data_IF_148473911432
#
_entry.id   IF_148473911432
#
_cell.length_a   1.000
_cell.length_b   1.000
_cell.length_c   1.000
_cell.angle_alpha   90.00
_cell.angle_beta   90.00
_cell.angle_gamma   90.00
#
_symmetry.space_group_name_H-M   'P 1'
#
loop_
_entity.id
_entity.type
_entity.pdbx_description
1 polymer ?
#
# COMPACT_ATOMS: atom_id res chain seq x y z
N UNK A 1 29.24 -7.50 -10.53
CA UNK A 1 28.15 -6.58 -9.49
C UNK A 1 27.12 -6.03 -10.02
N UNK A 2 25.86 -7.08 -9.57
CA UNK A 2 24.91 -6.92 -10.63
C UNK A 2 23.98 -5.51 -9.84
N UNK A 3 24.02 -4.61 -10.69
CA UNK A 3 23.00 -3.41 -10.05
C UNK A 3 21.44 -4.08 -10.71
N UNK A 4 21.01 -3.95 -9.09
CA UNK A 4 19.64 -4.60 -9.30
C UNK A 4 19.10 -3.27 -9.57
N UNK A 5 17.99 -3.21 -10.36
CA UNK A 5 17.04 -1.84 -11.08
C UNK A 5 16.48 -1.44 -10.09
N UNK A 6 16.06 -0.69 -8.92
CA UNK A 6 15.09 -0.49 -7.94
C UNK A 6 14.53 0.51 -8.35
N UNK A 7 13.69 0.51 -9.63
CA UNK A 7 12.85 1.31 -10.25
C UNK A 7 11.54 0.83 -10.12
N UNK A 8 11.09 1.00 -8.95
CA UNK A 8 9.52 0.61 -8.81
C UNK A 8 8.79 1.02 -7.48
N UNK A 9 9.21 2.23 -7.20
CA UNK A 9 8.00 2.87 -6.32
C UNK A 9 7.93 3.98 -6.26
N UNK A 10 7.69 4.90 -7.95
CA UNK A 10 6.92 5.93 -8.19
C UNK A 10 5.91 6.23 -8.39
N UNK A 11 5.17 5.68 -6.80
CA UNK A 11 3.67 6.62 -6.62
C UNK A 11 3.86 7.91 -6.28
N UNK A 12 3.84 8.46 -7.55
CA UNK A 12 3.93 10.37 -7.09
C UNK A 12 3.09 10.53 -6.32
N UNK A 13 3.33 11.69 -5.49
CA UNK A 13 2.94 12.49 -3.89
C UNK A 13 1.99 13.26 -4.73
N UNK A 14 2.26 13.96 -5.90
CA UNK A 14 1.49 15.27 -6.20
C UNK A 14 0.47 14.89 -7.11
N UNK A 15 0.62 13.90 -7.71
CA UNK A 15 -0.77 13.55 -8.03
C UNK A 15 -1.95 13.05 -7.30
N UNK A 16 -1.28 12.34 -6.11
CA UNK A 16 -2.62 12.12 -4.79
C UNK A 16 -2.99 13.50 -3.89
N UNK A 17 -2.20 14.52 -3.83
CA UNK A 17 -2.80 15.67 -3.37
C UNK A 17 -3.56 16.07 -4.23
N UNK A 18 -3.47 16.86 -5.56
CA UNK A 18 -4.66 16.67 -5.99
C UNK A 18 -6.31 16.63 -5.92
N UNK A 19 -5.98 15.13 -6.18
CA UNK A 19 -7.28 14.40 -6.21
C UNK A 19 -7.35 14.92 -4.68
N UNK A 20 -7.42 14.82 -3.68
CA UNK A 20 -7.48 15.06 -2.41
C UNK A 20 -8.41 16.68 -2.16
N UNK A 21 -7.80 17.42 -2.95
CA UNK A 21 -8.07 19.12 -3.28
C UNK A 21 -9.26 19.32 -3.72
N UNK A 22 -9.68 18.20 -4.62
CA UNK A 22 -11.06 18.46 -5.66
C UNK A 22 -11.79 19.21 -4.88
N UNK A 23 -12.97 20.23 -5.41
CA UNK A 23 -13.89 20.21 -4.66
C UNK A 23 -15.02 19.57 -4.67
N UNK A 24 -15.93 19.96 -3.54
CA UNK A 24 -16.77 18.85 -3.03
C UNK A 24 -18.11 19.26 -4.61
N UNK A 25 -18.19 17.77 -4.65
CA UNK A 25 -19.09 17.49 -6.09
C UNK A 25 -18.33 16.82 -7.45
N UNK A 26 -16.98 17.22 -7.19
CA UNK A 26 -16.21 17.45 -8.46
C UNK A 26 -15.41 15.69 -8.33
N UNK A 27 -16.05 14.83 -9.63
CA UNK A 27 -15.84 13.55 -9.30
C UNK A 27 -14.55 13.18 -10.75
N UNK A 28 -13.54 12.58 -10.58
CA UNK A 28 -12.39 12.16 -11.99
C UNK A 28 -13.26 10.88 -12.53
N UNK A 29 -14.17 10.95 -13.83
CA UNK A 29 -14.55 10.01 -14.63
C UNK A 29 -13.38 8.65 -14.99
N UNK A 30 -13.88 7.51 -14.51
CA UNK A 30 -13.07 6.17 -14.68
C UNK A 30 -13.74 5.60 -15.67
N UNK A 31 -13.07 5.29 -16.88
CA UNK A 31 -13.60 4.16 -17.76
C UNK A 31 -13.40 3.05 -17.21
N UNK A 32 -13.97 1.95 -17.52
CA UNK A 32 -13.38 0.59 -17.09
C UNK A 32 -13.34 -0.25 -18.48
N UNK A 33 -12.58 -1.40 -18.51
CA UNK A 33 -13.05 -2.62 -19.60
C UNK A 33 -13.59 -3.61 -19.40
N UNK A 34 -14.24 -4.12 -20.38
CA UNK A 34 -15.18 -5.47 -19.90
C UNK A 34 -14.45 -6.25 -18.60
N UNK A 35 -13.49 -6.41 -17.99
CA UNK A 35 -13.08 -7.24 -16.69
C UNK A 35 -13.19 -6.14 -15.92
N UNK A 36 -13.61 -5.13 -15.75
CA UNK A 36 -14.02 -4.36 -14.60
C UNK A 36 -12.18 -3.19 -14.15
N UNK A 37 -11.47 -3.35 -15.28
CA UNK A 37 -10.37 -3.06 -14.67
C UNK A 37 -10.46 -1.15 -15.69
N UNK A 38 -9.68 -0.09 -14.73
CA UNK A 38 -9.69 1.08 -14.80
C UNK A 38 -8.41 1.81 -15.95
N UNK A 39 -8.86 1.66 -17.40
CA UNK A 39 -8.12 2.17 -18.61
C UNK A 39 -7.92 3.78 -18.78
N UNK A 40 -7.20 4.23 -19.68
CA UNK A 40 -7.34 5.29 -19.77
C UNK A 40 -5.57 6.37 -19.10
N UNK A 41 -6.37 7.93 -19.06
CA UNK A 41 -5.44 8.40 -18.41
C UNK A 41 -5.70 8.08 -17.22
N UNK A 42 -7.05 8.60 -16.31
CA UNK A 42 -7.95 8.62 -15.26
C UNK A 42 -7.44 7.53 -14.28
N UNK A 43 -7.21 6.43 -14.73
CA UNK A 43 -5.99 4.94 -14.73
C UNK A 43 -5.56 5.18 -13.79
N UNK A 44 -4.25 6.11 -14.20
CA UNK A 44 -3.43 6.23 -13.45
C UNK A 44 -2.92 6.74 -12.50
N UNK A 45 -3.96 8.45 -12.35
CA UNK A 45 -4.63 8.98 -11.83
C UNK A 45 -5.12 8.40 -10.40
N UNK A 46 -5.82 7.27 -10.43
CA UNK A 46 -6.52 6.19 -9.62
C UNK A 46 -5.57 5.79 -9.23
N UNK A 47 -4.68 4.81 -10.15
CA UNK A 47 -3.51 3.98 -9.73
C UNK A 47 -2.29 4.50 -8.44
N UNK A 48 -2.45 6.34 -8.56
CA UNK A 48 -1.51 6.67 -7.70
C UNK A 48 -2.69 6.94 -6.18
N UNK A 49 -3.75 7.60 -6.17
CA UNK A 49 -4.20 7.65 -5.21
C UNK A 49 -4.81 6.72 -4.57
N UNK A 50 -4.53 5.33 -4.43
CA UNK A 50 -4.84 4.15 -4.26
C UNK A 50 -3.46 3.75 -3.66
N UNK A 51 -2.21 4.52 -4.18
CA UNK A 51 -1.11 4.07 -3.76
C UNK A 51 -0.65 4.90 -2.14
N UNK A 52 -1.50 6.09 -2.72
CA UNK A 52 -1.18 7.10 -1.15
C UNK A 52 -2.22 6.50 0.04
N UNK A 53 -3.47 5.84 -0.29
CA UNK A 53 -4.83 5.15 0.35
C UNK A 53 -3.98 4.17 1.33
N UNK A 54 -3.26 3.27 0.30
CA UNK A 54 -2.40 1.78 0.95
C UNK A 54 -0.87 2.22 1.96
N UNK A 55 -0.89 3.61 1.93
CA UNK A 55 -0.03 3.96 2.54
C UNK A 55 -0.24 4.96 3.99
N UNK A 56 -1.59 5.20 3.83
CA UNK A 56 -2.12 5.64 5.19
C UNK A 56 -2.44 4.75 6.32
N UNK A 57 -1.43 4.35 7.47
CA UNK A 57 -1.82 3.76 8.38
C UNK A 57 -3.34 4.23 8.88
N UNK A 58 -3.68 5.32 8.78
CA UNK A 58 -5.34 4.90 9.39
C UNK A 58 -6.30 4.18 8.59
N UNK A 59 -6.49 4.80 7.23
CA UNK A 59 -7.10 4.13 6.27
C UNK A 59 -6.49 2.37 6.29
N UNK A 60 -5.76 2.07 6.14
CA UNK A 60 -4.61 0.81 5.90
C UNK A 60 -4.11 0.76 6.78
N UNK A 61 -4.39 -0.18 8.05
CA UNK A 61 -3.25 -0.20 9.34
C UNK A 61 -2.18 -1.20 8.88
N UNK A 62 -1.16 -0.51 9.25
CA UNK A 62 -0.03 -2.01 9.20
C UNK A 62 0.09 -2.92 10.58
N UNK A 63 -0.64 -3.42 11.00
CA UNK A 63 -0.74 -4.13 12.53
C UNK A 63 -1.60 -4.91 11.95
N UNK A 64 -1.72 -5.58 10.75
CA UNK A 64 -2.54 -6.79 10.33
C UNK A 64 -1.33 -7.50 9.59
N UNK A 65 -1.48 -8.74 9.59
CA UNK A 65 -0.49 -10.02 8.52
C UNK A 65 -0.59 -10.06 7.25
N UNK A 66 -2.09 -10.06 6.55
CA UNK A 66 -2.64 -9.96 5.70
C UNK A 66 -3.86 -9.19 5.06
N UNK A 67 -3.36 -8.42 4.17
CA UNK A 67 -4.47 -7.44 3.54
C UNK A 67 -5.94 -7.93 3.93
N UNK A 68 -6.29 -9.76 4.21
CA UNK A 68 -7.44 -9.98 3.79
C UNK A 68 -8.00 -9.90 5.82
N UNK A 69 -7.03 -9.95 6.46
CA UNK A 69 -7.26 -9.46 7.84
C UNK A 69 -7.68 -8.06 8.09
N UNK A 70 -7.57 -7.02 7.61
CA UNK A 70 -7.31 -5.94 7.44
C UNK A 70 -9.50 -5.12 7.65
N UNK A 71 -10.17 -4.92 8.72
CA UNK A 71 -11.54 -5.04 9.10
C UNK A 71 -11.98 -4.29 8.19
N UNK A 72 -13.32 -5.24 7.55
CA UNK A 72 -14.36 -4.81 6.40
C UNK A 72 -14.93 -3.33 6.53
N UNK A 73 -14.48 -2.62 8.06
CA UNK A 73 -15.06 -1.39 7.98
C UNK A 73 -14.04 -0.36 7.27
N UNK A 74 -12.66 -0.56 7.13
CA UNK A 74 -11.47 0.61 6.43
C UNK A 74 -11.47 0.05 5.10
N UNK A 75 -11.76 -0.90 4.69
CA UNK A 75 -12.19 -1.28 3.31
C UNK A 75 -13.12 -0.59 2.90
N UNK A 76 -14.36 -0.53 3.23
CA UNK A 76 -16.19 0.25 3.05
C UNK A 76 -15.89 1.45 3.03
N UNK A 77 -14.69 2.25 4.28
CA UNK A 77 -14.70 3.69 3.98
C UNK A 77 -13.49 4.02 2.44
N UNK A 78 -12.61 3.27 2.33
CA UNK A 78 -11.61 3.18 1.53
C UNK A 78 -12.52 3.10 0.03
N UNK A 79 -13.51 2.12 0.11
CA UNK A 79 -14.41 2.27 -1.04
C UNK A 79 -15.42 3.65 -1.40
N UNK A 80 -15.61 4.24 0.22
CA UNK A 80 -16.66 5.70 -0.21
C UNK A 80 -15.73 6.35 -0.68
N UNK A 81 -14.17 6.65 0.18
CA UNK A 81 -13.48 8.04 -0.30
C UNK A 81 -12.99 7.47 -1.91
N UNK A 82 -13.14 6.72 -2.38
CA UNK A 82 -12.61 6.81 -3.97
C UNK A 82 -14.32 7.23 -4.80
N UNK A 83 -15.25 6.54 -4.32
CA UNK A 83 -16.40 6.88 -4.89
C UNK A 83 -17.23 8.85 -4.77
N UNK A 84 -16.25 9.47 -3.68
CA UNK A 84 -16.19 10.57 -3.49
C UNK A 84 -15.13 11.28 -4.58
N UNK A 85 -14.29 10.73 -5.00
CA UNK A 85 -13.42 11.43 -5.52
C UNK A 85 -13.19 11.25 -7.33
N UNK A 86 -13.89 10.02 -7.52
CA UNK A 86 -13.96 9.37 -8.72
C UNK A 86 -15.46 8.98 -9.09
N UNK A 87 -15.49 9.24 -10.36
CA UNK A 87 -16.89 8.33 -10.69
C UNK A 87 -16.57 7.00 -11.73
N UNK A 88 -17.19 6.22 -10.52
CA UNK A 88 -16.18 4.47 -11.33
C UNK A 88 -17.79 3.77 -10.97
N UNK A 89 -17.89 2.91 -11.84
CA UNK A 89 -19.22 1.99 -12.22
C UNK A 89 -18.92 0.89 -10.66
N UNK A 90 -19.62 0.54 -9.81
CA UNK A 90 -19.75 -0.67 -8.98
C UNK A 90 -18.71 -2.27 -9.32
N UNK A 91 -18.66 -2.45 -10.31
CA UNK A 91 -18.02 -3.26 -10.97
C UNK A 91 -16.43 -3.19 -10.62
N UNK A 92 -16.00 -2.10 -11.12
CA UNK A 92 -14.71 -1.45 -10.48
C UNK A 92 -14.16 -2.22 -9.24
N UNK A 93 -15.22 -2.02 -7.85
CA UNK A 93 -14.57 -2.04 -6.42
C UNK A 93 -13.78 -3.48 -6.26
N UNK A 94 -13.69 -4.71 -7.25
CA UNK A 94 -13.15 -6.11 -6.46
C UNK A 94 -11.61 -5.29 -7.13
N UNK A 95 -11.54 -5.11 -8.49
CA UNK A 95 -10.31 -4.42 -8.97
C UNK A 95 -9.91 -3.17 -7.93
N UNK A 96 -10.72 -2.68 -6.89
CA UNK A 96 -9.47 -1.77 -6.51
C UNK A 96 -9.11 -2.31 -5.35
N UNK A 97 -10.00 -2.97 -4.61
CA UNK A 97 -9.78 -3.96 -3.22
C UNK A 97 -8.66 -4.93 -3.30
N UNK A 98 -8.22 -5.57 -4.78
CA UNK A 98 -7.47 -6.12 -5.23
C UNK A 98 -5.89 -5.52 -5.36
N UNK A 99 -6.50 -4.78 -5.86
CA UNK A 99 -5.20 -3.27 -6.33
C UNK A 99 -4.53 -2.90 -5.21
N UNK A 100 -5.04 -2.17 -4.34
CA UNK A 100 -4.98 -1.77 -2.51
C UNK A 100 -4.03 -2.73 -2.28
N UNK A 101 -4.74 -3.95 -1.87
CA UNK A 101 -4.21 -5.17 -1.12
C UNK A 101 -2.97 -5.95 -1.66
N UNK A 102 -2.39 -5.84 -3.01
CA UNK A 102 -1.41 -5.44 -3.85
C UNK A 102 -0.36 -4.05 -3.27
N UNK A 103 -0.25 -3.05 -3.29
CA UNK A 103 0.12 -2.08 -3.20
C UNK A 103 0.19 -2.17 -1.50
N UNK A 104 -0.28 -2.45 -0.39
CA UNK A 104 -0.49 -2.22 0.98
C UNK A 104 0.83 -3.26 1.27
N UNK A 105 0.68 -4.56 0.77
CA UNK A 105 1.55 -5.41 0.66
C UNK A 105 3.22 -5.45 0.11
N UNK A 106 3.30 -4.02 -1.33
CA UNK A 106 4.61 -4.05 -1.40
C UNK A 106 4.75 -2.79 -0.80
N UNK A 107 4.52 -1.65 0.31
CA UNK A 107 4.58 -0.76 1.00
C UNK A 107 5.25 -2.08 2.33
N UNK A 108 4.57 -2.59 3.02
CA UNK A 108 5.32 -3.28 4.04
C UNK A 108 6.76 -4.20 3.84
N UNK A 109 6.98 -4.45 2.25
CA UNK A 109 7.92 -5.00 1.36
C UNK A 109 9.19 -4.38 1.55
N UNK A 110 8.54 -3.23 1.10
CA UNK A 110 9.41 -1.76 1.12
C UNK A 110 10.02 -1.05 2.33
N UNK A 111 9.02 -1.20 3.12
CA UNK A 111 9.72 -0.72 4.64
C UNK A 111 10.59 -1.83 5.09
N UNK A 112 10.26 -2.93 4.93
CA UNK A 112 11.19 -3.77 5.58
C UNK A 112 12.23 -4.34 5.04
N UNK A 113 12.81 -3.74 3.31
CA UNK A 113 14.02 -3.71 2.85
C UNK A 113 14.92 -2.43 3.29
N UNK A 114 14.17 -1.30 3.29
CA UNK A 114 14.93 -0.17 3.51
C UNK A 114 14.88 0.42 4.74
N UNK A 115 14.19 -0.26 6.09
CA UNK A 115 14.22 0.25 6.96
C UNK A 115 14.52 -0.44 8.38
N UNK A 116 14.16 -1.71 8.51
CA UNK A 116 14.48 -2.86 8.73
C UNK A 116 15.69 -3.71 8.56
N UNK A 117 15.83 -4.79 7.60
CA UNK A 117 16.76 -4.97 7.00
C UNK A 117 17.81 -4.55 6.81
N UNK A 118 18.11 -3.17 6.61
CA UNK A 118 19.43 -2.63 7.00
C UNK A 118 20.18 -2.37 8.60
N UNK A 119 19.47 -2.61 8.80
CA UNK A 119 20.08 -2.29 10.58
C UNK A 119 20.08 -3.78 11.45
N UNK A 120 21.26 -4.23 12.18
CA UNK A 120 20.86 -5.12 13.07
C UNK A 120 20.47 -5.54 13.88
N UNK A 121 20.72 -4.15 14.97
CA UNK A 121 19.89 -3.91 16.21
C UNK A 121 18.72 -4.10 16.29
N UNK A 122 17.82 -3.80 17.12
CA UNK A 122 16.37 -3.54 17.52
C UNK A 122 16.53 -2.04 17.58
N UNK A 123 16.93 -1.48 18.38
CA UNK A 123 17.00 -0.28 18.80
C UNK A 123 17.30 0.57 17.60
N UNK A 124 18.42 0.20 16.72
CA UNK A 124 18.06 1.17 15.21
C UNK A 124 17.12 0.73 14.54
N UNK A 125 16.18 -0.16 14.26
CA UNK A 125 15.64 -0.83 13.33
C UNK A 125 14.56 0.55 14.34
N UNK A 126 14.32 0.78 15.44
CA UNK A 126 12.83 1.17 15.95
C UNK A 126 13.26 2.75 15.83
N UNK A 127 14.33 3.11 15.66
CA UNK A 127 14.83 4.63 15.20
C UNK A 127 14.61 5.08 13.65
N UNK A 128 15.23 4.21 13.05
CA UNK A 128 14.59 4.26 11.61
C UNK A 128 13.14 4.04 11.10
N UNK A 129 12.67 4.48 11.79
CA UNK A 129 11.15 4.95 11.19
C UNK A 129 10.85 5.72 9.87
N UNK A 130 10.23 5.37 8.97
CA UNK A 130 9.98 6.15 7.63
C UNK A 130 8.59 7.21 8.25
N UNK A 131 8.63 8.29 8.29
CA UNK A 131 7.52 9.51 8.73
C UNK A 131 6.54 9.16 8.21
N UNK A 132 5.66 8.48 7.47
CA UNK A 132 4.80 8.39 7.03
C UNK A 132 3.59 7.25 7.45
N UNK A 133 4.99 6.53 8.35
CA UNK A 133 4.44 5.24 9.29
C UNK A 133 4.06 5.55 10.40
N UNK A 134 2.91 5.42 11.44
CA UNK A 134 2.37 5.38 12.48
C UNK A 134 3.13 4.92 13.82
N UNK A 135 3.96 5.63 14.60
CA UNK A 135 5.04 4.71 15.60
C UNK A 135 4.62 3.50 16.52
N UNK A 136 3.24 3.67 16.73
CA UNK A 136 3.01 2.16 16.93
C UNK A 136 2.84 1.17 16.15
N UNK A 137 2.25 1.19 15.20
CA UNK A 137 2.58 0.52 13.46
C UNK A 137 3.67 -0.09 13.30
N UNK A 138 4.53 0.61 13.47
CA UNK A 138 6.18 0.60 13.02
C UNK A 138 6.72 -0.57 14.38
N UNK A 139 6.27 -0.24 15.20
CA UNK A 139 6.91 -0.63 16.88
C UNK A 139 6.65 -2.21 16.26
N UNK A 140 4.74 -2.51 16.15
CA UNK A 140 4.26 -3.92 15.81
C UNK A 140 5.24 -4.96 14.66
N UNK A 141 5.68 -4.23 13.22
CA UNK A 141 6.01 -4.10 11.93
C UNK A 141 7.50 -4.67 12.64
N UNK A 142 8.36 -3.85 13.58
CA UNK A 142 9.44 -4.97 14.14
C UNK A 142 9.70 -5.71 15.02
N UNK A 143 8.87 -5.92 15.65
CA UNK A 143 8.33 -7.09 16.82
C UNK A 143 7.70 -8.14 15.24
N UNK A 144 7.09 -7.76 15.17
CA UNK A 144 6.86 -9.10 13.75
C UNK A 144 7.81 -9.71 12.67
N UNK A 145 8.92 -8.81 12.66
CA UNK A 145 9.72 -9.16 11.51
C UNK A 145 10.64 -9.99 12.56
N UNK A 146 11.37 -9.65 13.60
CA UNK A 146 12.01 -9.94 14.61
C UNK A 146 11.50 -11.24 15.22
N UNK A 147 10.13 -12.16 14.93
CA UNK A 147 9.84 -13.23 15.29
C UNK A 147 10.15 -14.40 14.07
N UNK A 148 11.11 -15.57 14.85
CA UNK A 148 11.27 -16.81 13.97
C UNK A 148 10.71 -17.19 12.91
N UNK A 149 9.33 -16.80 12.93
CA UNK A 149 8.45 -17.42 12.10
C UNK A 149 8.44 -16.67 10.60
N UNK A 150 9.08 -15.04 10.93
CA UNK A 150 9.15 -13.98 9.95
C UNK A 150 10.71 -14.21 9.18
N UNK A 151 11.55 -15.25 10.11
CA UNK A 151 12.59 -15.41 9.31
C UNK A 151 12.62 -17.08 8.50
N UNK A 152 12.03 -17.87 9.19
CA UNK A 152 11.69 -19.19 8.38
C UNK A 152 11.37 -18.98 6.83
N UNK A 153 10.54 -17.88 6.61
CA UNK A 153 10.19 -17.85 5.27
C UNK A 153 10.80 -17.35 4.83
N UNK A 154 12.45 -17.15 4.49
CA UNK A 154 13.52 -16.59 3.84
C UNK A 154 14.27 -17.73 3.52
N UNK A 155 14.52 -18.94 4.36
CA UNK A 155 15.23 -20.55 3.98
C UNK A 155 14.43 -20.72 3.10
N UNK A 156 12.96 -20.78 3.01
CA UNK A 156 12.42 -22.04 2.37
C UNK A 156 12.28 -21.44 0.96
N UNK A 157 12.28 -20.00 0.60
CA UNK A 157 12.27 -19.67 -0.62
C UNK A 157 13.94 -19.71 -1.55
N UNK A 158 15.26 -19.44 -0.63
CA UNK A 158 16.54 -20.07 -1.20
C UNK A 158 16.87 -21.72 -1.42
N UNK A 159 15.73 -22.56 -0.96
CA UNK A 159 16.28 -24.09 -1.29
C UNK A 159 15.55 -24.63 -2.67
N UNK A 160 14.33 -23.98 -2.88
CA UNK A 160 13.28 -24.11 -3.95
C UNK A 160 13.58 -23.17 -5.00
N UNK A 161 15.12 -22.12 -5.50
CA UNK A 161 15.52 -21.71 -6.31
C UNK A 161 15.90 -22.56 -7.40
#
# INVERSE_FOLDING_TARGET
>A
GTKRNHRRLRCGLKLSLEVWTLPKGVRIPVSLNTSGEPVGKAAGTLSNFLCAIARDGVLAPLTYHDWRRVPEKNKNIIWHIVKLKFDIAPVGELWIMKSLGKRWRSWKSFLKLQHYDTHETEEERLADRNPRVLKEQWQFLVAYWSTEKAKVLLDYTFVCG
#
